data_IF_516262893709
#
_entry.id   IF_516262893709
#
_cell.length_a   1.000
_cell.length_b   1.000
_cell.length_c   1.000
_cell.angle_alpha   90.00
_cell.angle_beta   90.00
_cell.angle_gamma   90.00
#
_symmetry.space_group_name_H-M   'P 1'
#
loop_
_entity.id
_entity.type
_entity.pdbx_description
1 polymer ?
#
# COMPACT_ATOMS: atom_id res chain seq x y z
N UNK A 1 -17.63 22.43 17.40
CA UNK A 1 -17.98 21.43 18.06
C UNK A 1 -16.58 20.45 17.20
N UNK A 2 -15.57 19.40 17.92
CA UNK A 2 -15.23 18.40 17.79
C UNK A 2 -15.57 17.14 17.80
N UNK A 3 -16.00 16.70 16.94
CA UNK A 3 -16.17 15.20 17.15
C UNK A 3 -15.37 14.04 17.28
N UNK A 4 -14.76 12.86 17.62
CA UNK A 4 -14.31 11.97 16.75
C UNK A 4 -14.64 10.88 16.72
N UNK A 5 -14.17 10.16 14.90
CA UNK A 5 -14.87 8.78 14.53
C UNK A 5 -13.88 7.92 13.90
N UNK A 6 -14.24 6.92 13.94
CA UNK A 6 -13.57 5.90 13.34
C UNK A 6 -14.48 5.22 11.85
N UNK A 7 -13.51 4.68 10.94
CA UNK A 7 -14.29 4.66 9.86
C UNK A 7 -13.77 4.76 8.39
N UNK A 8 -14.65 5.03 7.50
CA UNK A 8 -14.41 5.91 5.93
C UNK A 8 -14.77 7.30 6.00
N UNK A 9 -13.46 8.39 5.85
CA UNK A 9 -13.84 10.10 5.50
C UNK A 9 -14.75 9.56 4.41
N UNK A 10 -14.50 9.10 3.30
CA UNK A 10 -15.31 9.06 1.82
C UNK A 10 -16.93 9.11 1.90
N UNK A 11 -17.31 8.32 3.30
CA UNK A 11 -18.50 8.18 3.79
C UNK A 11 -19.22 9.53 5.41
N UNK A 12 -18.09 10.59 4.88
CA UNK A 12 -18.80 11.58 6.31
C UNK A 12 -19.68 12.69 5.30
N UNK A 13 -20.79 12.38 5.92
CA UNK A 13 -21.74 13.90 5.84
C UNK A 13 -21.13 15.52 6.64
N UNK A 14 -20.02 15.85 5.77
CA UNK A 14 -19.51 16.91 5.79
C UNK A 14 -19.43 17.91 4.38
N UNK A 15 -19.44 19.59 4.33
CA UNK A 15 -19.14 19.97 3.60
C UNK A 15 -18.14 20.05 2.69
N UNK A 16 -17.05 19.86 3.28
CA UNK A 16 -15.52 19.55 3.06
C UNK A 16 -14.92 18.22 4.09
N UNK A 17 -14.17 17.84 2.74
CA UNK A 17 -13.48 16.40 3.08
C UNK A 17 -11.80 16.52 3.10
N UNK A 18 -11.11 16.13 3.59
CA UNK A 18 -9.40 16.33 3.73
C UNK A 18 -9.00 15.00 3.16
N UNK A 19 -8.53 14.93 2.24
CA UNK A 19 -7.68 13.98 1.22
C UNK A 19 -5.78 14.63 1.99
N UNK A 20 -5.22 13.68 2.18
CA UNK A 20 -3.78 13.82 2.42
C UNK A 20 -2.91 13.35 1.08
N UNK A 21 -2.38 14.16 0.56
CA UNK A 21 -1.48 14.29 -0.86
C UNK A 21 -0.13 14.87 -0.49
N UNK A 22 0.34 14.45 -1.69
CA UNK A 22 1.86 14.93 -1.80
C UNK A 22 2.22 16.02 -2.37
N UNK A 23 3.19 16.36 -3.16
CA UNK A 23 3.09 17.64 -4.22
C UNK A 23 4.05 17.27 -5.46
N UNK A 24 3.80 16.08 -5.92
CA UNK A 24 4.07 15.80 -6.91
C UNK A 24 3.19 14.67 -7.84
N UNK A 25 1.40 14.43 -7.39
CA UNK A 25 0.92 14.69 -8.40
C UNK A 25 0.69 13.31 -7.82
N UNK A 26 0.86 12.17 -7.21
CA UNK A 26 0.83 10.94 -7.23
C UNK A 26 -0.36 10.37 -6.29
N UNK A 27 -1.75 9.84 -6.29
CA UNK A 27 -2.45 9.50 -5.85
C UNK A 27 -2.49 7.77 -5.70
N UNK A 28 -1.42 7.03 -4.87
CA UNK A 28 -1.00 6.13 -5.48
C UNK A 28 -1.46 4.91 -4.94
N UNK A 29 -1.84 5.13 -3.08
CA UNK A 29 -1.80 4.39 -2.31
C UNK A 29 -2.91 5.39 -1.52
N UNK A 30 -3.30 4.47 -0.25
CA UNK A 30 -3.88 5.26 0.59
C UNK A 30 -4.91 6.03 0.94
N UNK A 31 -5.17 6.59 1.79
CA UNK A 31 -6.37 7.31 1.48
C UNK A 31 -6.28 8.38 0.48
N UNK A 32 -5.20 8.37 -0.58
CA UNK A 32 -5.21 9.47 -1.45
C UNK A 32 -5.72 8.35 -2.73
N UNK A 33 -5.73 7.46 -2.41
CA UNK A 33 -6.01 6.31 -3.99
C UNK A 33 -7.57 6.23 -3.98
N UNK A 34 -7.60 6.35 -2.24
CA UNK A 34 -9.62 5.91 -2.36
C UNK A 34 -9.74 7.39 -3.07
N UNK A 35 -9.20 8.45 -2.36
CA UNK A 35 -9.58 9.69 -3.00
C UNK A 35 -9.99 9.77 -4.59
N UNK A 36 -8.63 9.29 -5.39
CA UNK A 36 -8.79 9.51 -6.42
C UNK A 36 -9.90 8.61 -7.38
N UNK A 37 -10.35 7.41 -6.62
CA UNK A 37 -11.43 6.51 -7.28
C UNK A 37 -12.09 7.04 -7.13
N UNK A 38 -12.88 7.79 -6.36
CA UNK A 38 -14.45 8.06 -5.74
C UNK A 38 -14.71 9.50 -6.43
N UNK A 39 -12.74 10.38 -6.76
CA UNK A 39 -13.40 11.73 -7.15
C UNK A 39 -12.25 12.08 -8.34
N UNK A 40 -12.69 11.33 -9.57
CA UNK A 40 -11.73 11.03 -10.70
C UNK A 40 -11.29 12.68 -11.35
N UNK A 41 -12.26 13.31 -11.37
CA UNK A 41 -11.93 15.36 -11.77
C UNK A 41 -11.20 15.87 -10.50
N UNK A 42 -11.25 15.60 -9.59
CA UNK A 42 -10.29 15.68 -8.54
C UNK A 42 -8.74 15.43 -8.73
N UNK A 43 -8.45 14.47 -8.84
CA UNK A 43 -7.33 14.12 -9.50
C UNK A 43 -6.84 14.82 -10.46
N UNK A 44 -7.40 14.53 -11.53
CA UNK A 44 -6.90 15.20 -12.88
C UNK A 44 -6.40 16.71 -12.44
N UNK A 45 -7.16 17.36 -11.45
CA UNK A 45 -7.40 18.72 -10.93
C UNK A 45 -5.99 19.08 -10.77
N UNK A 46 -5.90 17.95 -9.28
CA UNK A 46 -4.66 17.97 -8.66
C UNK A 46 -3.39 17.59 -9.24
N UNK A 47 -3.60 16.82 -10.26
CA UNK A 47 -2.23 16.34 -10.82
C UNK A 47 -1.62 17.23 -11.73
N UNK A 48 -2.78 18.20 -12.54
CA UNK A 48 -2.20 19.12 -13.59
C UNK A 48 -1.74 20.36 -12.35
N UNK A 49 -2.08 20.78 -11.23
CA UNK A 49 -2.17 21.43 -10.27
C UNK A 49 -0.48 21.29 -9.72
N UNK A 50 -0.46 20.03 -9.50
CA UNK A 50 1.29 19.82 -8.88
C UNK A 50 2.14 20.11 -9.77
N UNK A 51 2.06 19.49 -11.36
CA UNK A 51 2.38 20.07 -12.40
C UNK A 51 3.20 21.30 -12.78
N UNK A 52 2.55 22.41 -12.14
CA UNK A 52 2.22 23.56 -12.07
C UNK A 52 3.30 24.45 -11.21
N UNK A 53 3.35 23.37 -9.79
CA UNK A 53 4.24 23.65 -8.75
C UNK A 53 3.10 24.61 -8.04
N UNK A 54 1.41 24.51 -7.90
CA UNK A 54 0.95 25.20 -6.92
C UNK A 54 0.68 24.25 -5.97
N UNK A 55 0.94 23.12 -5.38
CA UNK A 55 0.97 22.05 -4.87
C UNK A 55 2.17 22.09 -4.14
N UNK A 56 2.38 22.80 -2.64
CA UNK A 56 3.35 23.10 -1.71
C UNK A 56 2.93 22.60 -0.13
N UNK A 57 3.87 22.24 0.75
CA UNK A 57 3.84 22.42 2.55
C UNK A 57 2.95 23.69 2.40
N UNK A 58 2.25 23.64 3.31
CA UNK A 58 1.59 25.09 3.76
C UNK A 58 0.49 25.78 2.73
N UNK A 59 0.32 24.92 1.49
CA UNK A 59 -0.65 25.64 0.68
C UNK A 59 -1.55 24.41 0.36
N UNK A 60 -3.12 24.40 0.01
CA UNK A 60 -3.89 23.56 0.09
C UNK A 60 -4.27 23.76 -1.29
N UNK A 61 -4.80 22.62 -2.12
CA UNK A 61 -5.37 22.79 -3.28
C UNK A 61 -6.62 22.50 -3.12
N UNK A 62 -7.49 23.21 -3.25
CA UNK A 62 -8.84 23.01 -3.25
C UNK A 62 -9.79 22.63 -4.24
N UNK A 63 -10.68 21.38 -4.17
CA UNK A 63 -11.08 21.10 -5.62
C UNK A 63 -12.89 21.58 -4.95
N UNK A 64 -13.55 22.22 -6.30
CA UNK A 64 -15.03 21.92 -5.62
C UNK A 64 -15.82 21.28 -6.71
N UNK A 65 -16.31 19.81 -6.02
CA UNK A 65 -16.44 19.13 -6.62
C UNK A 65 -18.27 20.06 -6.96
N UNK A 66 -18.72 20.64 -7.30
CA UNK A 66 -19.61 21.16 -8.54
C UNK A 66 -21.13 20.46 -7.73
N UNK A 67 -21.32 19.89 -6.76
CA UNK A 67 -22.40 18.92 -6.46
C UNK A 67 -23.41 20.08 -5.32
N UNK A 68 -24.66 19.50 -5.83
CA UNK A 68 -25.57 20.06 -4.63
C UNK A 68 -25.92 19.36 -3.25
N UNK A 69 -25.04 17.95 -3.07
CA UNK A 69 -24.98 17.43 -1.87
C UNK A 69 -23.64 17.29 -1.17
N UNK A 70 -23.22 16.99 -0.26
CA UNK A 70 -22.04 16.94 0.58
C UNK A 70 -20.80 16.04 -0.26
N UNK A 71 -20.34 15.54 -0.46
CA UNK A 71 -18.95 17.27 0.04
C UNK A 71 -19.06 18.07 -1.09
N UNK A 72 -19.31 19.18 -1.36
CA UNK A 72 -18.49 20.23 -1.80
C UNK A 72 -17.13 20.24 -1.90
N UNK A 73 -16.68 20.31 -1.37
CA UNK A 73 -14.81 20.87 -1.13
C UNK A 73 -14.27 19.78 -0.66
N UNK A 74 -13.60 19.17 -1.84
CA UNK A 74 -12.57 17.88 -1.21
C UNK A 74 -10.92 19.17 -1.32
N UNK A 75 -10.32 19.41 -0.14
CA UNK A 75 -9.42 20.03 0.50
C UNK A 75 -8.25 18.79 0.21
N UNK A 76 -7.24 19.25 -0.75
CA UNK A 76 -6.22 18.30 -0.85
C UNK A 76 -5.18 18.95 0.12
N UNK A 77 -4.82 17.89 1.17
CA UNK A 77 -3.46 18.82 2.34
C UNK A 77 -2.56 18.27 2.00
N UNK A 78 -1.28 19.05 1.80
CA UNK A 78 0.24 18.58 1.21
C UNK A 78 0.62 17.88 2.28
N UNK A 79 0.72 16.64 2.99
CA UNK A 79 1.34 15.96 3.51
C UNK A 79 2.63 15.63 3.33
N UNK A 80 2.74 15.94 2.71
CA UNK A 80 4.18 15.12 1.66
C UNK A 80 4.21 15.81 0.94
N UNK A 81 6.39 15.79 0.80
CA UNK A 81 7.10 16.68 -0.13
C UNK A 81 7.15 15.56 -1.93
N UNK A 82 7.11 14.16 -1.37
CA UNK A 82 7.30 13.55 -2.43
C UNK A 82 6.75 12.44 -1.80
N UNK A 83 5.84 12.17 -2.52
CA UNK A 83 5.25 10.51 -2.14
C UNK A 83 6.05 9.49 -0.96
N UNK A 84 7.71 9.20 -1.59
CA UNK A 84 8.64 8.37 -1.03
C UNK A 84 9.30 9.06 0.34
N UNK A 85 8.86 10.04 0.07
CA UNK A 85 9.60 10.82 1.84
C UNK A 85 8.34 10.18 2.92
N UNK A 86 8.95 10.91 4.25
CA UNK A 86 7.87 11.12 5.16
C UNK A 86 6.70 12.32 5.75
N UNK A 87 5.92 12.36 6.36
CA UNK A 87 5.67 13.69 6.80
C UNK A 87 6.26 14.10 7.67
N UNK A 88 6.83 15.75 7.50
CA UNK A 88 6.99 16.57 8.90
C UNK A 88 6.19 17.05 9.63
N UNK A 89 6.48 17.28 10.80
CA UNK A 89 5.31 18.24 11.97
C UNK A 89 4.95 19.17 11.45
N UNK A 90 6.23 20.08 10.76
CA UNK A 90 6.23 21.38 10.57
C UNK A 90 5.21 21.85 8.75
N UNK A 91 5.21 20.29 7.93
CA UNK A 91 4.79 20.64 7.15
C UNK A 91 3.05 20.42 7.75
N UNK A 92 3.06 20.06 8.53
CA UNK A 92 1.55 19.60 8.94
C UNK A 92 0.96 20.43 9.75
N UNK A 93 1.89 21.93 10.55
CA UNK A 93 1.36 22.98 11.49
C UNK A 93 1.11 24.05 9.80
N UNK A 94 2.14 24.14 9.40
CA UNK A 94 2.11 25.01 8.43
C UNK A 94 0.68 25.05 7.52
N UNK A 95 0.38 23.29 6.79
CA UNK A 95 -0.84 22.80 6.20
C UNK A 95 -2.22 23.10 7.13
N UNK A 96 -2.25 23.23 8.39
CA UNK A 96 -2.97 23.64 9.10
C UNK A 96 -4.11 24.79 9.26
N UNK A 97 -2.74 25.97 9.13
CA UNK A 97 -2.72 27.34 9.12
C UNK A 97 -3.31 27.77 7.84
N UNK A 98 -3.22 27.00 6.95
CA UNK A 98 -3.82 27.47 5.49
C UNK A 98 -5.02 26.46 5.51
N UNK A 99 -5.25 25.32 5.90
CA UNK A 99 -6.66 25.37 6.04
C UNK A 99 -7.42 25.98 6.87
N UNK A 100 -6.84 26.94 8.05
CA UNK A 100 -7.85 27.66 8.42
C UNK A 100 -8.29 28.77 7.50
N UNK A 101 -7.78 29.28 6.92
CA UNK A 101 -7.91 30.39 6.18
C UNK A 101 -9.05 29.76 4.90
N UNK A 102 -8.45 28.75 4.33
CA UNK A 102 -9.21 27.97 3.46
C UNK A 102 -10.89 27.62 3.81
N UNK A 103 -10.93 27.42 5.02
CA UNK A 103 -11.84 27.42 6.21
C UNK A 103 -13.44 28.68 5.56
N UNK A 104 -12.33 29.49 6.99
CA UNK A 104 -12.76 30.81 6.26
C UNK A 104 -13.27 31.33 5.23
N UNK A 105 -12.05 31.33 4.11
CA UNK A 105 -12.65 32.37 3.22
C UNK A 105 -13.77 31.78 2.22
N UNK A 106 -13.93 30.60 2.55
CA UNK A 106 -15.01 29.52 1.85
C UNK A 106 -16.69 29.29 2.38
N UNK A 107 -16.09 29.90 3.51
CA UNK A 107 -17.53 29.81 4.63
C UNK A 107 -18.01 28.25 5.10
N UNK A 108 -16.88 27.41 4.73
CA UNK A 108 -17.05 25.77 5.19
C UNK A 108 -17.55 26.27 6.69
N UNK A 109 -18.98 25.51 6.69
CA UNK A 109 -19.36 25.25 7.58
C UNK A 109 -19.34 23.22 9.02
N UNK A 110 -19.04 22.71 7.85
CA UNK A 110 -18.44 21.42 8.63
C UNK A 110 -17.56 20.53 7.72
N UNK A 111 -16.50 19.91 8.12
CA UNK A 111 -15.37 19.69 7.72
C UNK A 111 -14.80 17.78 8.35
N UNK A 112 -14.05 17.00 7.53
CA UNK A 112 -13.94 15.65 7.97
C UNK A 112 -13.00 16.16 8.00
N UNK A 113 -11.73 15.51 8.93
CA UNK A 113 -9.88 15.73 8.67
C UNK A 113 -9.93 14.12 9.45
N UNK A 114 -9.06 13.22 8.19
CA UNK A 114 -8.31 12.22 8.67
C UNK A 114 -6.79 12.48 9.48
N UNK A 115 -6.30 11.36 10.11
CA UNK A 115 -4.88 11.60 10.91
C UNK A 115 -3.75 11.86 10.22
N UNK A 116 -4.07 13.05 9.58
CA UNK A 116 -2.68 14.12 9.03
C UNK A 116 -1.45 13.55 9.03
N UNK A 117 -0.83 12.85 8.30
CA UNK A 117 0.60 12.56 8.38
C UNK A 117 1.24 11.34 9.13
N UNK A 118 0.02 10.98 9.99
CA UNK A 118 0.45 9.84 11.22
C UNK A 118 -0.21 8.41 10.30
N UNK A 119 -0.67 8.11 9.50
CA UNK A 119 -0.40 6.58 8.54
C UNK A 119 0.85 5.98 7.50
N UNK A 120 0.65 6.64 6.16
CA UNK A 120 2.10 6.66 5.46
C UNK A 120 2.81 7.90 5.65
N UNK A 121 2.89 8.82 6.71
CA UNK A 121 3.38 9.84 6.69
C UNK A 121 4.56 9.76 7.59
N UNK A 122 3.84 8.72 8.76
CA UNK A 122 4.67 7.98 10.03
C UNK A 122 5.11 8.87 11.23
N UNK A 123 3.88 9.95 10.92
CA UNK A 123 4.13 10.85 12.44
C UNK A 123 2.96 10.32 13.55
N UNK A 124 3.52 10.54 15.33
CA UNK A 124 2.85 10.31 16.01
C UNK A 124 1.56 10.26 16.28
N UNK A 125 0.44 10.21 16.22
CA UNK A 125 -0.62 10.54 15.95
C UNK A 125 -0.90 11.17 17.24
N UNK A 126 -0.73 11.09 18.47
CA UNK A 126 -0.41 11.72 20.04
C UNK A 126 0.16 12.76 19.68
N UNK A 127 1.04 13.13 18.69
CA UNK A 127 1.77 14.67 18.54
C UNK A 127 0.53 15.44 17.73
N UNK A 128 -0.22 14.70 16.54
CA UNK A 128 -0.11 15.86 15.77
C UNK A 128 -1.98 15.74 15.54
N UNK A 129 -2.45 15.26 16.69
CA UNK A 129 -3.66 15.41 17.28
C UNK A 129 -4.13 16.87 18.11
N UNK A 130 -3.11 16.90 18.99
CA UNK A 130 -3.50 18.16 19.45
C UNK A 130 -3.12 19.38 18.31
N UNK A 131 -2.25 19.61 17.93
CA UNK A 131 -2.04 20.41 16.54
C UNK A 131 -3.76 20.43 16.01
N UNK A 132 -3.96 19.70 15.35
CA UNK A 132 -5.32 19.90 14.96
C UNK A 132 -6.30 20.35 15.77
N UNK A 133 -6.67 19.92 17.00
CA UNK A 133 -7.17 20.62 18.14
C UNK A 133 -7.24 21.84 17.90
N UNK A 134 -5.87 22.26 18.53
CA UNK A 134 -5.41 23.97 18.71
C UNK A 134 -5.62 24.51 17.31
N UNK A 135 -5.47 24.45 16.08
CA UNK A 135 -5.70 25.33 15.12
C UNK A 135 -6.74 25.42 14.70
N UNK A 136 -8.32 24.67 15.06
CA UNK A 136 -9.24 24.82 14.85
C UNK A 136 -10.52 25.11 16.10
N UNK A 137 -9.67 25.44 17.14
CA UNK A 137 -9.92 25.82 17.94
C UNK A 137 -10.53 27.64 18.30
N UNK A 138 -10.05 27.89 16.84
CA UNK A 138 -10.20 29.56 16.22
C UNK A 138 -11.57 29.67 15.48
N UNK A 139 -12.07 28.42 15.59
CA UNK A 139 -13.40 28.21 14.21
C UNK A 139 -14.49 27.85 15.01
N UNK A 140 -14.83 28.26 16.31
CA UNK A 140 -16.01 27.53 17.17
C UNK A 140 -17.61 27.28 16.45
N UNK A 141 -18.14 28.31 15.47
CA UNK A 141 -18.67 27.61 14.32
C UNK A 141 -19.12 26.52 13.19
N UNK A 142 -18.01 26.07 13.40
CA UNK A 142 -17.45 24.91 12.48
C UNK A 142 -17.90 23.47 13.12
N UNK A 143 -18.32 22.80 12.34
CA UNK A 143 -18.32 21.26 12.76
C UNK A 143 -17.18 20.40 11.81
N UNK A 144 -16.27 19.87 12.79
CA UNK A 144 -15.38 19.41 12.81
C UNK A 144 -15.26 17.70 13.25
N UNK A 145 -15.02 16.94 12.50
CA UNK A 145 -15.26 15.26 12.55
C UNK A 145 -13.52 15.28 12.10
N UNK A 146 -12.80 14.37 13.37
CA UNK A 146 -11.81 13.89 13.19
C UNK A 146 -11.70 12.39 13.02
N UNK A 147 -11.06 11.88 11.83
CA UNK A 147 -11.24 10.66 11.88
C UNK A 147 -10.35 9.77 12.37
N UNK A 148 -10.00 9.27 13.65
CA UNK A 148 -9.15 9.06 14.63
C UNK A 148 -8.01 7.53 13.45
N UNK A 149 -6.98 7.46 13.53
CA UNK A 149 -5.91 6.20 13.19
C UNK A 149 -6.66 5.49 13.38
N UNK A 150 -7.70 4.62 12.57
CA UNK A 150 -8.73 3.41 12.79
C UNK A 150 -7.41 2.56 12.03
N UNK A 151 -6.85 1.61 12.55
CA UNK A 151 -6.30 0.42 12.54
C UNK A 151 -7.52 -0.22 12.07
N UNK A 152 -7.57 -0.71 11.10
CA UNK A 152 -9.14 -1.38 10.97
C UNK A 152 -8.96 -3.05 11.90
N UNK A 153 -8.46 -2.99 12.90
CA UNK A 153 -8.30 -3.98 13.96
C UNK A 153 -9.74 -3.53 14.41
N UNK A 154 -10.91 -4.16 13.74
CA UNK A 154 -12.06 -4.58 14.05
C UNK A 154 -13.27 -4.74 13.26
N UNK A 155 -12.59 -5.69 12.05
CA UNK A 155 -13.92 -6.42 11.53
C UNK A 155 -14.36 -7.25 12.68
N UNK A 156 -15.54 -6.96 13.22
CA UNK A 156 -16.28 -7.79 14.50
C UNK A 156 -16.65 -8.94 13.61
N UNK A 157 -16.21 -9.53 12.75
CA UNK A 157 -16.83 -11.34 12.36
C UNK A 157 -16.04 -11.86 12.90
N UNK A 158 -16.71 -12.41 14.15
CA UNK A 158 -16.33 -13.38 14.83
C UNK A 158 -14.80 -14.33 14.68
N UNK A 159 -14.49 -14.12 16.09
CA UNK A 159 -13.44 -15.47 15.99
C UNK A 159 -13.96 -16.82 16.46
N UNK A 160 -13.89 -17.13 14.78
CA UNK A 160 -13.85 -18.43 14.76
C UNK A 160 -12.55 -19.11 15.63
N UNK A 161 -12.99 -19.35 16.94
CA UNK A 161 -12.43 -20.56 17.90
C UNK A 161 -11.89 -21.92 17.07
N UNK A 162 -10.77 -21.42 16.09
CA UNK A 162 -10.34 -22.51 15.33
C UNK A 162 -8.94 -22.47 16.35
N UNK A 163 -8.60 -23.55 16.05
CA UNK A 163 -6.57 -23.85 17.00
C UNK A 163 -6.00 -22.61 16.00
N UNK A 164 -5.28 -22.23 17.12
CA UNK A 164 -4.02 -21.45 17.14
C UNK A 164 -3.26 -22.20 15.61
N UNK A 165 -2.89 -21.94 14.58
CA UNK A 165 -2.28 -22.82 13.99
C UNK A 165 -0.88 -22.81 13.86
N UNK A 166 0.38 -23.87 14.38
CA UNK A 166 1.62 -23.99 14.57
C UNK A 166 2.34 -23.30 13.82
N UNK A 167 3.57 -22.32 14.58
CA UNK A 167 4.44 -21.65 13.40
C UNK A 167 5.27 -22.55 12.92
N UNK A 168 5.45 -22.23 11.93
CA UNK A 168 6.49 -22.84 10.44
C UNK A 168 7.40 -21.94 9.81
N UNK A 169 8.35 -22.55 9.82
CA UNK A 169 9.49 -21.61 9.00
C UNK A 169 8.55 -21.56 7.78
N UNK A 170 7.93 -21.74 6.99
CA UNK A 170 7.17 -21.11 5.71
C UNK A 170 6.38 -20.03 6.15
N UNK A 171 5.39 -19.99 7.17
CA UNK A 171 4.67 -19.44 7.99
C UNK A 171 5.23 -17.77 8.25
N UNK A 172 6.14 -18.02 8.98
CA UNK A 172 7.07 -17.06 9.64
C UNK A 172 7.82 -16.31 8.19
N UNK A 173 8.46 -17.07 7.49
CA UNK A 173 8.61 -16.25 6.42
C UNK A 173 7.71 -15.36 5.31
N UNK A 174 6.45 -15.97 5.30
CA UNK A 174 5.38 -15.77 5.11
C UNK A 174 5.17 -14.06 5.45
N UNK A 175 5.04 -14.28 6.65
CA UNK A 175 4.70 -13.16 7.72
C UNK A 175 6.18 -11.93 7.50
N UNK A 176 7.09 -12.90 7.59
CA UNK A 176 8.38 -11.59 7.67
C UNK A 176 8.64 -10.73 6.42
N UNK A 177 8.13 -11.61 5.16
CA UNK A 177 8.27 -11.01 3.96
C UNK A 177 7.74 -9.98 3.44
N UNK A 178 6.02 -10.10 4.27
CA UNK A 178 4.84 -9.29 4.43
C UNK A 178 5.35 -7.92 4.82
N UNK A 179 6.15 -8.29 6.30
CA UNK A 179 6.18 -7.10 7.22
C UNK A 179 7.52 -6.34 6.97
N UNK A 180 8.61 -6.58 6.45
CA UNK A 180 9.41 -6.16 5.53
C UNK A 180 9.32 -5.27 4.28
N UNK A 181 8.02 -5.93 3.38
CA UNK A 181 7.72 -5.64 1.97
C UNK A 181 7.05 -4.28 2.57
N UNK A 182 5.87 -4.29 3.48
CA UNK A 182 5.20 -3.43 3.97
C UNK A 182 6.11 -2.15 4.90
N UNK A 183 7.11 -2.67 5.54
CA UNK A 183 7.67 -1.66 5.66
C UNK A 183 8.59 -0.53 5.12
N UNK A 184 8.90 -1.22 4.20
CA UNK A 184 10.13 -0.37 2.72
C UNK A 184 9.46 0.13 2.17
N UNK A 185 7.98 -0.18 1.82
CA UNK A 185 6.83 0.78 0.96
C UNK A 185 6.08 1.36 1.88
N UNK A 186 6.25 1.28 3.21
CA UNK A 186 5.48 2.18 4.50
C UNK A 186 3.57 1.74 4.08
N UNK A 187 3.06 0.62 3.97
CA UNK A 187 2.18 0.11 3.46
C UNK A 187 1.54 -0.50 4.56
N UNK A 188 -0.16 -0.24 5.16
CA UNK A 188 -0.57 -1.09 5.80
C UNK A 188 -1.31 -2.13 4.90
N UNK A 189 -1.36 -2.60 3.94
CA UNK A 189 -1.87 -3.59 3.48
C UNK A 189 -0.62 -4.08 2.28
N UNK A 190 -1.03 -5.37 2.01
CA UNK A 190 -0.35 -6.24 0.34
C UNK A 190 -1.04 -6.61 0.21
N UNK A 191 -1.26 -6.39 -1.41
CA UNK A 191 -2.11 -7.33 -1.88
C UNK A 191 -2.10 -8.49 -2.37
N UNK A 192 -2.73 -9.65 -2.66
CA UNK A 192 -2.78 -11.19 -2.43
C UNK A 192 -2.23 -11.67 -3.97
N UNK A 193 -2.01 -10.89 -5.18
CA UNK A 193 -0.68 -10.33 -5.79
C UNK A 193 0.36 -10.83 -5.73
N UNK A 194 0.76 -9.60 -4.63
CA UNK A 194 2.26 -9.39 -3.81
C UNK A 194 2.34 -10.17 -3.22
N UNK A 195 1.73 -10.78 -2.36
CA UNK A 195 1.83 -12.49 -1.56
C UNK A 195 2.30 -13.51 -2.64
N UNK A 196 1.50 -13.33 -3.30
CA UNK A 196 2.11 -14.69 -4.33
C UNK A 196 3.27 -14.72 -4.73
N UNK A 197 3.71 -13.28 -4.68
CA UNK A 197 4.95 -12.61 -6.02
C UNK A 197 6.31 -13.60 -5.18
N UNK A 198 6.07 -12.88 -3.95
CA UNK A 198 6.91 -12.71 -2.73
C UNK A 198 7.27 -14.19 -2.04
N UNK A 199 6.02 -15.12 -2.13
CA UNK A 199 6.29 -16.34 -1.86
C UNK A 199 6.40 -17.74 -3.28
N UNK A 200 6.15 -16.39 -4.38
CA UNK A 200 7.14 -17.83 -5.59
C UNK A 200 8.79 -17.31 -5.25
N UNK A 201 9.11 -16.24 -5.09
CA UNK A 201 10.68 -16.08 -5.18
C UNK A 201 11.03 -16.57 -4.03
N UNK A 202 10.55 -16.38 -2.69
CA UNK A 202 11.12 -17.25 -1.83
C UNK A 202 11.46 -18.49 -1.74
N UNK A 203 10.09 -19.58 -2.36
CA UNK A 203 10.66 -20.91 -3.00
C UNK A 203 12.09 -21.18 -4.05
N UNK A 204 11.56 -20.16 -4.94
CA UNK A 204 12.94 -19.68 -6.43
C UNK A 204 14.72 -19.89 -5.32
N UNK A 205 14.42 -18.95 -4.05
CA UNK A 205 15.49 -18.87 -3.17
C UNK A 205 15.93 -20.09 -2.40
N UNK A 206 14.98 -20.90 -2.73
CA UNK A 206 15.42 -22.37 -2.34
C UNK A 206 14.54 -22.62 -0.46
N UNK A 207 13.34 -21.47 -0.41
CA UNK A 207 13.17 -22.49 0.93
C UNK A 207 12.06 -23.54 0.52
N UNK A 208 12.03 -24.45 1.15
CA UNK A 208 11.20 -25.84 1.26
C UNK A 208 9.72 -25.62 1.46
N UNK A 209 8.90 -24.96 0.75
CA UNK A 209 7.58 -24.70 0.10
C UNK A 209 7.33 -25.67 -0.61
N UNK A 210 6.10 -26.10 -0.70
CA UNK A 210 5.25 -26.90 -1.33
C UNK A 210 4.28 -26.64 -2.12
N UNK A 211 4.71 -24.94 -2.45
CA UNK A 211 4.10 -25.05 -3.43
C UNK A 211 3.78 -24.57 -4.91
N UNK A 212 3.39 -25.12 -5.37
CA UNK A 212 2.54 -26.17 -7.10
C UNK A 212 2.73 -24.36 -8.27
N UNK A 213 3.78 -24.00 -8.55
CA UNK A 213 3.59 -22.91 -9.54
C UNK A 213 3.02 -23.24 -10.90
N UNK A 214 2.53 -22.70 -11.34
CA UNK A 214 1.77 -22.57 -12.72
C UNK A 214 2.25 -21.23 -13.51
N UNK A 215 2.34 -21.55 -14.61
CA UNK A 215 1.95 -20.54 -15.73
C UNK A 215 0.60 -19.48 -15.89
N UNK A 216 0.69 -18.23 -15.38
CA UNK A 216 -0.73 -17.73 -15.21
C UNK A 216 -0.88 -16.30 -15.52
N UNK A 217 -2.46 -15.76 -15.50
CA UNK A 217 -2.40 -14.39 -16.30
C UNK A 217 -1.78 -13.51 -15.53
N UNK A 218 -0.97 -13.15 -14.30
CA UNK A 218 -0.54 -12.22 -13.43
C UNK A 218 0.91 -12.64 -13.45
N UNK A 219 1.01 -13.88 -14.09
CA UNK A 219 2.76 -14.67 -13.65
C UNK A 219 2.44 -15.90 -12.94
N UNK A 220 3.82 -16.08 -12.40
CA UNK A 220 3.32 -17.47 -11.84
C UNK A 220 2.40 -17.70 -10.46
N UNK A 221 1.37 -18.56 -10.36
CA UNK A 221 0.97 -18.93 -9.67
C UNK A 221 0.76 -20.18 -9.09
N UNK A 222 0.48 -20.23 -7.63
CA UNK A 222 0.37 -21.36 -6.71
C UNK A 222 -1.12 -21.49 -6.43
N UNK A 223 -2.40 -22.10 -6.57
CA UNK A 223 -3.52 -22.34 -5.86
C UNK A 223 -3.69 -22.57 -4.83
N UNK A 224 -2.30 -23.40 -4.49
CA UNK A 224 -2.53 -24.43 -3.16
C UNK A 224 -2.06 -23.65 -1.86
N UNK A 225 -1.39 -22.08 -2.25
CA UNK A 225 -0.95 -20.88 -1.42
C UNK A 225 -1.85 -21.05 -0.54
N UNK A 226 -3.40 -21.27 -1.14
CA UNK A 226 -5.41 -20.54 -0.33
C UNK A 226 -5.10 -21.19 0.97
N UNK A 227 -4.37 -22.46 1.25
CA UNK A 227 -4.98 -23.81 2.15
C UNK A 227 -3.77 -22.73 2.88
N UNK A 228 -3.20 -22.26 2.55
CA UNK A 228 -1.70 -21.59 3.87
C UNK A 228 -3.00 -20.16 4.52
N UNK A 229 -2.94 -19.32 3.20
CA UNK A 229 -3.85 -18.25 3.73
C UNK A 229 -5.47 -18.29 4.70
N UNK A 230 -6.15 -18.99 4.25
CA UNK A 230 -7.19 -19.83 4.67
C UNK A 230 -6.81 -20.44 6.42
N UNK A 231 -5.49 -21.26 6.70
CA UNK A 231 -5.41 -21.68 8.02
C UNK A 231 -4.84 -20.65 8.60
N UNK A 232 -4.32 -19.68 8.28
CA UNK A 232 -3.69 -18.51 8.92
C UNK A 232 -4.14 -17.70 9.19
N UNK A 233 -5.73 -17.09 8.38
CA UNK A 233 -6.68 -16.22 8.58
C UNK A 233 -6.77 -15.99 9.77
N UNK A 234 -6.98 -15.03 10.29
CA UNK A 234 -7.50 -14.17 11.90
C UNK A 234 -6.39 -14.50 12.42
N UNK A 235 -5.73 -15.16 12.23
CA UNK A 235 -4.05 -15.83 13.27
C UNK A 235 -2.78 -14.54 13.01
N UNK A 236 -2.50 -14.97 11.65
CA UNK A 236 -1.43 -14.62 11.26
C UNK A 236 -1.59 -12.95 10.38
N UNK A 237 -2.82 -13.44 9.45
CA UNK A 237 -2.84 -12.55 8.32
C UNK A 237 -4.75 -12.01 8.65
N UNK A 238 -5.01 -10.98 7.82
CA UNK A 238 -6.25 -10.96 7.89
C UNK A 238 -6.82 -10.45 6.21
N UNK A 239 -7.78 -10.98 5.75
CA UNK A 239 -8.27 -10.15 4.31
C UNK A 239 -8.61 -11.24 3.66
N UNK A 240 -8.48 -12.32 3.88
CA UNK A 240 -8.76 -13.47 3.52
C UNK A 240 -10.07 -14.71 3.66
N UNK A 241 -10.71 -14.00 4.83
CA UNK A 241 -11.89 -14.86 5.31
C UNK A 241 -13.44 -15.85 3.91
N UNK A 242 -13.39 -14.99 3.22
CA UNK A 242 -14.12 -15.15 2.23
C UNK A 242 -13.29 -16.00 1.52
N UNK A 243 -12.00 -16.52 1.18
CA UNK A 243 -11.76 -17.41 0.63
C UNK A 243 -11.60 -17.40 -0.94
N UNK A 244 -11.49 -16.15 -1.57
CA UNK A 244 -11.93 -15.90 -3.22
C UNK A 244 -10.66 -14.84 -3.50
N UNK A 245 -9.99 -15.40 -4.84
CA UNK A 245 -8.79 -15.22 -5.09
C UNK A 245 -8.81 -13.87 -6.14
N UNK A 246 -9.09 -12.93 -5.94
CA UNK A 246 -8.84 -11.93 -6.35
C UNK A 246 -7.34 -10.70 -6.43
N UNK A 247 -6.53 -10.78 -7.46
CA UNK A 247 -5.27 -9.95 -7.20
C UNK A 247 -5.21 -8.82 -6.68
N UNK A 248 -6.17 -7.84 -6.64
CA UNK A 248 -6.34 -6.92 -5.92
C UNK A 248 -6.40 -6.97 -4.40
N UNK A 249 -6.95 -8.04 -3.72
CA UNK A 249 -7.38 -8.43 -2.39
C UNK A 249 -6.40 -7.69 -1.39
N UNK A 250 -6.79 -6.70 -0.62
CA UNK A 250 -5.78 -6.32 0.14
C UNK A 250 -5.40 -7.58 0.96
N UNK A 251 -4.73 -7.85 1.86
CA UNK A 251 -4.11 -8.80 3.22
C UNK A 251 -3.26 -7.24 4.32
N UNK A 252 -3.35 -7.98 5.61
CA UNK A 252 -2.49 -7.25 6.24
C UNK A 252 -2.48 -8.33 6.83
N UNK A 253 -1.17 -7.71 8.39
CA UNK A 253 -0.56 -8.81 9.31
C UNK A 253 -1.61 -8.37 10.43
N UNK A 254 -1.90 -9.48 11.34
CA UNK A 254 -2.37 -9.78 11.94
C UNK A 254 -1.60 -9.13 13.70
N UNK A 255 -1.87 -8.10 14.40
CA UNK A 255 -1.06 -7.68 15.75
C UNK A 255 -0.37 -8.97 16.44
N UNK A 256 1.03 -8.75 16.73
CA UNK A 256 1.30 -9.54 17.22
C UNK A 256 2.26 -10.79 16.47
N UNK A 257 1.83 -11.18 15.16
CA UNK A 257 2.19 -12.19 14.18
C UNK A 257 3.68 -11.98 13.80
N UNK A 258 3.71 -10.24 13.66
CA UNK A 258 5.63 -9.73 13.28
C UNK A 258 6.07 -10.36 14.31
N UNK A 259 5.99 -10.09 15.61
CA UNK A 259 6.79 -10.46 17.28
C UNK A 259 7.18 -12.29 17.24
N UNK A 260 6.18 -13.02 16.96
CA UNK A 260 5.57 -14.19 16.64
C UNK A 260 6.30 -14.97 16.27
N UNK A 261 6.56 -14.38 14.67
CA UNK A 261 7.42 -14.53 13.11
C UNK A 261 8.82 -14.83 13.49
N UNK A 262 9.06 -13.10 14.25
CA UNK A 262 10.22 -13.42 13.82
C UNK A 262 11.26 -13.61 15.32
N UNK A 263 10.45 -13.86 16.31
CA UNK A 263 11.07 -15.27 17.24
C UNK A 263 11.27 -16.07 16.67
N UNK A 264 10.40 -16.84 15.66
CA UNK A 264 10.93 -17.84 15.26
C UNK A 264 11.99 -18.40 13.99
N UNK A 265 11.82 -16.99 13.75
CA UNK A 265 13.35 -16.69 12.56
C UNK A 265 14.53 -16.75 13.35
N UNK A 266 14.56 -16.27 14.82
CA UNK A 266 15.98 -16.62 14.96
C UNK A 266 16.73 -17.50 15.53
N UNK A 267 16.15 -18.65 15.79
CA UNK A 267 16.68 -20.01 14.98
C UNK A 267 16.73 -20.79 14.06
N UNK A 268 15.99 -19.81 12.75
CA UNK A 268 15.68 -20.78 11.36
C UNK A 268 16.97 -19.41 10.32
N UNK A 269 18.39 -19.57 10.35
CA UNK A 269 19.07 -18.40 9.69
C UNK A 269 19.00 -18.44 8.31
N UNK A 270 19.03 -19.97 7.66
CA UNK A 270 19.21 -19.95 6.57
C UNK A 270 17.62 -19.38 5.83
N UNK A 271 16.34 -19.66 6.46
CA UNK A 271 15.38 -19.53 6.24
C UNK A 271 15.14 -17.58 6.27
N UNK A 272 16.27 -17.13 7.30
CA UNK A 272 16.56 -15.44 7.20
C UNK A 272 17.20 -14.90 6.10
N UNK A 273 18.40 -15.68 5.44
CA UNK A 273 19.35 -16.02 4.24
C UNK A 273 18.49 -16.16 2.45
N UNK A 274 17.72 -16.34 3.07
CA UNK A 274 16.57 -16.80 1.71
C UNK A 274 15.48 -15.16 2.25
N UNK A 275 15.19 -14.92 3.01
CA UNK A 275 14.14 -13.91 3.47
C UNK A 275 14.86 -12.64 2.65
N UNK A 276 16.17 -12.54 3.16
CA UNK A 276 17.28 -11.05 2.93
C UNK A 276 17.28 -11.45 1.30
N UNK A 277 17.43 -12.39 0.58
CA UNK A 277 17.78 -12.47 -0.66
C UNK A 277 16.55 -11.86 -1.77
N UNK A 278 15.33 -12.12 -1.51
CA UNK A 278 14.14 -11.94 -2.24
C UNK A 278 14.12 -10.42 -1.43
N UNK A 279 14.08 -9.79 -0.09
CA UNK A 279 14.04 -8.39 0.11
C UNK A 279 14.77 -7.17 -1.06
N UNK A 280 15.92 -7.88 -1.18
CA UNK A 280 17.41 -7.48 -1.44
C UNK A 280 16.98 -7.13 -2.99
N UNK A 281 16.29 -8.58 -4.01
CA UNK A 281 16.22 -8.61 -5.41
C UNK A 281 14.81 -7.73 -5.81
N UNK A 282 13.68 -7.58 -5.06
CA UNK A 282 12.37 -6.97 -5.10
C UNK A 282 12.91 -5.18 -4.86
N UNK A 283 13.63 -4.83 -4.56
CA UNK A 283 14.21 -3.54 -4.21
C UNK A 283 14.30 -3.02 -6.11
N UNK A 284 13.14 -1.84 -5.82
CA UNK A 284 13.12 -0.97 -7.10
C UNK A 284 12.16 -1.70 -8.04
N UNK A 285 11.52 -2.61 -7.93
CA UNK A 285 10.46 -3.53 -8.58
C UNK A 285 9.17 -3.71 -7.32
N UNK A 286 9.16 -3.00 -6.16
CA UNK A 286 7.89 -3.10 -5.21
C UNK A 286 6.82 -3.07 -5.61
N UNK A 287 6.11 -2.88 -6.93
CA UNK A 287 4.82 -2.30 -6.79
C UNK A 287 4.06 -3.39 -7.91
N UNK A 288 2.72 -3.78 -7.52
CA UNK A 288 2.41 -5.27 -8.50
C UNK A 288 2.65 -5.33 -9.63
N UNK A 289 2.79 -4.48 -10.25
CA UNK A 289 3.05 -4.27 -11.71
C UNK A 289 4.74 -4.67 -11.64
N UNK A 290 5.38 -4.20 -11.01
CA UNK A 290 6.85 -4.45 -10.69
C UNK A 290 7.21 -5.93 -10.82
N UNK A 291 6.95 -6.21 -9.67
CA UNK A 291 6.69 -7.90 -8.70
C UNK A 291 6.33 -8.60 -10.17
N UNK A 292 5.04 -8.28 -10.85
CA UNK A 292 4.56 -9.19 -11.77
C UNK A 292 5.70 -9.27 -12.94
N UNK A 293 6.14 -8.06 -13.18
CA UNK A 293 7.06 -8.38 -14.33
C UNK A 293 8.36 -8.88 -13.80
N UNK A 294 8.84 -9.00 -12.80
CA UNK A 294 10.17 -9.26 -12.09
C UNK A 294 10.15 -11.02 -12.00
N UNK A 295 8.82 -11.75 -11.89
CA UNK A 295 8.62 -12.92 -11.80
C UNK A 295 7.76 -13.43 -12.45
N UNK A 296 7.68 -12.74 -13.74
CA UNK A 296 7.55 -13.68 -14.75
C UNK A 296 9.09 -13.82 -16.22
N UNK A 297 9.63 -12.68 -15.87
CA UNK A 297 11.01 -12.88 -16.62
C UNK A 297 11.68 -13.79 -15.84
N UNK A 298 11.82 -13.22 -14.58
CA UNK A 298 12.70 -15.09 -14.07
C UNK A 298 11.65 -16.43 -14.30
N UNK A 299 10.43 -16.47 -14.98
CA UNK A 299 9.78 -17.78 -14.76
C UNK A 299 10.67 -18.02 -16.20
N UNK A 300 10.44 -17.66 -17.07
CA UNK A 300 10.54 -17.66 -18.82
C UNK A 300 12.15 -17.69 -18.62
N UNK A 301 13.04 -17.30 -18.28
CA UNK A 301 13.99 -17.66 -17.90
C UNK A 301 14.60 -19.33 -16.93
N UNK A 302 13.78 -19.38 -15.92
CA UNK A 302 14.53 -20.57 -14.85
C UNK A 302 13.51 -21.57 -14.91
N UNK A 303 12.11 -21.59 -15.90
CA UNK A 303 11.23 -22.59 -15.86
C UNK A 303 11.30 -22.48 -17.46
N UNK A 304 10.96 -22.00 -18.32
CA UNK A 304 11.18 -22.28 -19.59
C UNK A 304 12.25 -21.76 -20.70
N UNK A 305 13.07 -21.61 -20.21
CA UNK A 305 14.73 -21.91 -20.67
C UNK A 305 15.27 -20.64 -21.87
N UNK A 306 14.56 -19.17 -21.63
CA UNK A 306 15.03 -18.46 -22.44
C UNK A 306 16.19 -17.59 -22.23
N UNK A 307 17.38 -17.93 -23.14
CA UNK A 307 18.90 -17.47 -22.57
C UNK A 307 18.87 -16.04 -23.37
N UNK A 308 18.50 -15.86 -24.68
CA UNK A 308 18.65 -14.82 -25.10
C UNK A 308 17.83 -13.73 -25.23
N UNK A 309 18.26 -12.61 -24.00
CA UNK A 309 17.45 -11.12 -24.13
C UNK A 309 16.01 -11.12 -25.42
N UNK A 310 16.41 -11.35 -26.43
CA UNK A 310 15.25 -11.01 -27.65
C UNK A 310 14.31 -12.31 -27.57
N UNK A 311 14.68 -13.47 -26.64
CA UNK A 311 13.64 -14.35 -26.75
C UNK A 311 13.03 -14.28 -25.37
N UNK A 312 14.03 -13.75 -24.54
CA UNK A 312 13.01 -13.24 -23.02
C UNK A 312 11.82 -12.22 -23.55
N UNK A 313 12.18 -11.09 -24.16
CA UNK A 313 11.00 -10.82 -24.68
C UNK A 313 10.08 -10.79 -25.20
N UNK A 314 10.30 -11.97 -26.40
CA UNK A 314 9.21 -12.55 -26.80
C UNK A 314 8.95 -13.17 -26.00
N UNK A 315 9.00 -14.17 -25.06
CA UNK A 315 8.19 -15.31 -24.98
C UNK A 315 7.27 -14.27 -23.69
N UNK A 316 7.95 -13.21 -23.01
CA UNK A 316 7.03 -12.68 -21.85
C UNK A 316 5.75 -11.91 -22.41
N UNK A 317 5.86 -11.33 -23.96
CA UNK A 317 5.36 -10.77 -25.24
C UNK A 317 4.03 -11.74 -25.18
N UNK A 318 4.64 -12.85 -25.92
CA UNK A 318 3.21 -13.69 -25.89
C UNK A 318 2.41 -14.81 -25.13
N UNK A 319 3.22 -14.85 -23.39
CA UNK A 319 2.55 -14.78 -21.95
C UNK A 319 1.09 -14.87 -22.08
N UNK A 320 0.70 -13.80 -22.75
CA UNK A 320 -1.07 -13.44 -22.70
C UNK A 320 -0.85 -11.87 -23.35
N UNK A 321 -1.69 -11.41 -23.64
CA UNK A 321 -2.56 -10.14 -24.10
C UNK A 321 -2.30 -9.21 -23.07
N UNK A 322 -2.18 -8.98 -21.39
CA UNK A 322 -1.62 -8.38 -20.67
C UNK A 322 0.06 -8.04 -20.37
N UNK A 323 0.49 -9.25 -20.89
CA UNK A 323 1.95 -8.86 -21.06
C UNK A 323 2.26 -7.85 -21.81
N UNK A 324 1.72 -7.64 -22.89
CA UNK A 324 2.01 -6.83 -24.12
C UNK A 324 2.58 -5.46 -23.42
N UNK A 325 1.74 -5.09 -22.31
CA UNK A 325 2.10 -3.53 -21.94
C UNK A 325 3.61 -3.51 -21.15
N UNK A 326 4.76 -4.74 -20.89
CA UNK A 326 5.59 -4.26 -20.69
C UNK A 326 6.64 -4.13 -21.50
N UNK A 327 7.17 -3.08 -21.74
CA UNK A 327 8.21 -2.92 -23.22
C UNK A 327 9.68 -3.74 -22.56
N UNK A 328 10.21 -3.97 -24.32
CA UNK A 328 11.54 -4.05 -24.06
C UNK A 328 12.47 -3.67 -22.90
N UNK A 329 12.76 -2.11 -22.90
CA UNK A 329 13.43 -1.94 -22.00
C UNK A 329 13.45 -2.34 -20.48
N UNK A 330 12.01 -2.42 -20.15
CA UNK A 330 11.34 -2.92 -18.53
C UNK A 330 11.95 -4.57 -18.53
N UNK A 331 11.58 -5.20 -19.63
CA UNK A 331 12.09 -6.73 -19.39
C UNK A 331 13.34 -6.79 -19.80
N UNK A 332 14.49 -6.13 -20.20
CA UNK A 332 15.64 -6.15 -19.78
C UNK A 332 16.06 -5.70 -18.40
N UNK A 333 15.67 -4.48 -18.18
CA UNK A 333 16.10 -3.97 -16.53
C UNK A 333 15.82 -5.37 -15.53
N UNK A 334 14.33 -5.48 -15.78
CA UNK A 334 14.22 -7.14 -14.82
C UNK A 334 15.22 -8.29 -15.13
N UNK A 335 15.55 -8.48 -15.84
CA UNK A 335 16.27 -9.54 -16.37
C UNK A 335 17.88 -9.14 -15.93
N UNK A 336 18.37 -8.28 -15.90
CA UNK A 336 19.60 -7.40 -15.59
C UNK A 336 19.61 -7.52 -13.81
N UNK A 337 18.26 -7.00 -13.48
CA UNK A 337 18.16 -6.99 -11.89
C UNK A 337 18.44 -8.47 -11.32
N UNK A 338 17.83 -9.29 -11.90
CA UNK A 338 17.99 -11.12 -11.67
C UNK A 338 19.47 -11.45 -12.33
N UNK A 339 19.94 -10.92 -12.43
CA UNK A 339 21.61 -11.16 -13.00
C UNK A 339 22.40 -10.57 -11.97
N UNK A 340 22.78 -9.39 -11.44
CA UNK A 340 23.08 -8.66 -10.50
C UNK A 340 22.92 -9.42 -9.47
N UNK A 341 21.78 -9.46 -8.97
CA UNK A 341 21.61 -10.34 -7.67
C UNK A 341 21.88 -12.17 -7.84
N UNK A 342 22.37 -12.34 -8.88
CA UNK A 342 22.64 -13.69 -8.68
C UNK A 342 20.96 -14.90 -9.14
N UNK A 343 20.53 -14.21 -9.20
CA UNK A 343 18.91 -15.45 -9.67
C UNK A 343 19.14 -16.26 -10.34
N UNK A 344 19.76 -15.64 -11.90
CA UNK A 344 19.94 -16.59 -12.91
C UNK A 344 21.33 -16.60 -13.62
N UNK A 345 21.63 -16.77 -14.18
CA UNK A 345 23.28 -16.79 -15.50
C UNK A 345 23.05 -15.96 -16.34
N UNK A 346 24.19 -15.37 -16.21
CA UNK A 346 24.52 -14.13 -17.29
C UNK A 346 24.99 -14.83 -18.91
#
# INVERSE_FOLDING_TARGET
MIRYVRGDILGAEAEAIVNTVNCVGVMGRGIALRFKEAFPDNYKAYAAACRRGEVQPGRMFVFDTGRLTTPRYIINFPTKRHWRGKSRIEDIEAGLAALVEEIRSRRIRSIAIPPLGSGLGGLNWAEVRPRIENALADLPEVEVTIFEPWDSLGDGRANRSTPVPKMTAGRAALVGLMNRYLAALLDPTITLLEVHKLMYLLQAAGEPLRLRYVKAPYGPYAENLRHVLRTIEGHLIAGYADGRDSPNKPLRLVPGAVRDAESFLMSHPATQERLERVVQLVEGFETPLGLELLTTVHWVIVKEGARELKDVVKQVQVWNQRKRQFTPAQIELAAQRLHEQGWIDG
#
